data_IF_925855982664
#
_entry.id   IF_925855982664
#
_cell.length_a   1.000
_cell.length_b   1.000
_cell.length_c   1.000
_cell.angle_alpha   90.00
_cell.angle_beta   90.00
_cell.angle_gamma   90.00
#
_symmetry.space_group_name_H-M   'P 1'
#
loop_
_entity.id
_entity.type
_entity.pdbx_description
1 polymer ?
#
# COMPACT_ATOMS: atom_id res chain seq x y z
N UNK A 1 1.52 52.28 -2.11
CA UNK A 1 0.50 51.79 -1.79
C UNK A 1 0.61 49.90 -1.33
N UNK A 2 1.17 50.57 -0.27
CA UNK A 2 1.35 49.05 0.40
C UNK A 2 0.24 48.32 0.90
N UNK A 3 0.28 46.83 0.33
CA UNK A 3 -0.98 45.99 0.62
C UNK A 3 -0.41 45.33 1.51
N UNK A 4 -1.14 45.27 2.97
CA UNK A 4 -0.70 44.90 3.88
C UNK A 4 -1.87 43.42 3.69
N UNK A 5 -0.39 42.51 3.59
CA UNK A 5 -0.99 40.92 3.65
C UNK A 5 -1.21 40.76 4.75
N UNK A 6 -2.58 40.82 5.09
CA UNK A 6 -3.66 39.99 6.08
C UNK A 6 -3.32 38.36 5.88
N UNK A 7 -2.03 38.47 6.94
CA UNK A 7 -2.24 36.84 7.67
C UNK A 7 -3.33 36.44 8.41
N UNK A 8 -4.18 36.21 7.26
CA UNK A 8 -5.43 35.04 7.89
C UNK A 8 -5.36 34.06 8.78
N UNK A 9 -5.25 34.48 10.08
CA UNK A 9 -5.15 33.16 11.43
C UNK A 9 -5.97 32.25 11.30
N UNK A 10 -5.94 31.24 10.44
CA UNK A 10 -6.27 30.20 9.45
C UNK A 10 -6.85 29.46 10.75
N UNK A 11 -6.50 29.58 11.98
CA UNK A 11 -6.85 28.52 12.98
C UNK A 11 -8.23 28.94 13.93
N UNK A 12 -8.62 29.94 13.78
CA UNK A 12 -9.81 30.20 14.47
C UNK A 12 -11.27 30.29 13.28
N UNK A 13 -10.48 29.88 12.30
CA UNK A 13 -11.82 29.63 11.30
C UNK A 13 -12.10 28.39 10.76
N UNK A 14 -11.16 27.44 11.49
CA UNK A 14 -11.60 25.77 11.10
C UNK A 14 -12.76 25.38 12.11
N UNK A 15 -13.41 24.40 11.21
CA UNK A 15 -14.75 23.81 12.06
C UNK A 15 -14.20 22.83 13.24
N UNK A 16 -12.90 22.57 13.12
CA UNK A 16 -12.50 21.62 14.34
C UNK A 16 -11.75 22.17 14.94
N UNK A 17 -11.98 23.52 14.66
CA UNK A 17 -10.69 24.27 15.52
C UNK A 17 -9.23 24.13 15.77
N UNK A 18 -8.80 23.08 14.67
CA UNK A 18 -7.68 22.70 13.86
C UNK A 18 -7.82 22.23 12.64
N UNK A 19 -6.53 22.64 11.79
CA UNK A 19 -6.78 21.69 10.10
C UNK A 19 -6.50 20.68 10.39
N UNK A 20 -7.54 20.05 9.76
CA UNK A 20 -8.17 18.51 9.34
C UNK A 20 -7.82 17.75 8.17
N UNK A 21 -7.41 17.11 7.89
CA UNK A 21 -6.89 16.18 6.74
C UNK A 21 -8.18 15.47 6.17
N UNK A 22 -8.25 15.09 5.12
CA UNK A 22 -9.26 13.57 4.38
C UNK A 22 -7.86 12.29 4.67
N UNK A 23 -8.23 11.27 5.51
CA UNK A 23 -7.18 10.12 5.46
C UNK A 23 -6.92 9.90 4.41
N UNK A 24 -5.17 9.45 4.09
CA UNK A 24 -4.64 8.65 3.18
C UNK A 24 -4.56 7.11 3.73
N UNK A 25 -5.12 6.47 4.69
CA UNK A 25 -5.31 5.18 4.93
C UNK A 25 -6.16 4.52 6.91
N UNK A 26 -6.82 3.62 6.87
CA UNK A 26 -7.36 3.43 7.56
C UNK A 26 -6.58 2.75 9.04
N UNK A 27 -5.13 2.12 8.20
CA UNK A 27 -4.82 1.28 9.11
C UNK A 27 -4.42 1.53 10.56
N UNK A 28 -4.15 2.65 11.06
CA UNK A 28 -4.09 3.07 12.32
C UNK A 28 -4.99 2.60 13.51
N UNK A 29 -6.44 3.15 12.80
CA UNK A 29 -7.37 3.17 13.42
C UNK A 29 -7.73 1.45 13.53
N UNK A 30 -7.51 0.93 12.53
CA UNK A 30 -7.77 -0.48 12.76
C UNK A 30 -6.51 -1.71 13.62
N UNK A 31 -5.68 -1.01 13.39
CA UNK A 31 -4.54 -1.78 14.54
C UNK A 31 -5.29 -1.20 16.07
N UNK A 32 -5.42 -0.07 16.58
CA UNK A 32 -6.52 -0.39 17.67
C UNK A 32 -7.57 -1.28 17.72
N UNK A 33 -8.38 -1.66 16.74
CA UNK A 33 -9.69 -2.46 16.98
C UNK A 33 -9.05 -4.39 16.85
N UNK A 34 -7.51 -4.35 16.70
CA UNK A 34 -6.95 -5.81 16.39
C UNK A 34 -6.80 -5.75 18.10
N UNK A 35 -6.70 -5.45 18.75
CA UNK A 35 -6.36 -5.35 20.00
C UNK A 35 -7.57 -6.01 21.07
N UNK A 36 -8.80 -5.68 20.55
CA UNK A 36 -9.85 -6.18 20.90
C UNK A 36 -10.26 -7.56 19.98
N UNK A 37 -10.17 -7.27 18.55
CA UNK A 37 -10.71 -8.06 17.62
C UNK A 37 -9.78 -8.93 16.95
N UNK A 38 -9.77 -10.47 16.62
CA UNK A 38 -8.59 -10.85 16.22
C UNK A 38 -8.46 -10.72 14.64
N UNK A 39 -9.48 -10.35 13.91
CA UNK A 39 -9.42 -9.67 12.64
C UNK A 39 -10.10 -8.83 12.14
N UNK A 40 -10.16 -7.85 11.72
CA UNK A 40 -10.78 -6.06 11.57
C UNK A 40 -10.46 -5.68 9.75
N UNK A 41 -11.24 -5.26 9.37
CA UNK A 41 -11.01 -4.59 7.98
C UNK A 41 -11.97 -3.57 7.84
N UNK A 42 -11.73 -2.59 6.87
CA UNK A 42 -12.84 -2.22 6.07
C UNK A 42 -12.34 -1.76 4.66
N UNK A 43 -13.34 -1.42 3.95
CA UNK A 43 -13.56 -0.75 2.58
C UNK A 43 -14.07 0.83 2.73
N UNK A 44 -13.42 1.55 2.03
CA UNK A 44 -13.46 3.19 2.91
C UNK A 44 -13.11 3.68 1.86
N UNK A 45 -12.90 5.20 1.54
CA UNK A 45 -12.35 5.53 0.53
C UNK A 45 -11.48 6.31 1.15
N UNK A 46 -9.79 6.54 0.14
CA UNK A 46 -8.76 7.27 0.95
C UNK A 46 -8.29 8.16 -0.06
N UNK A 47 -7.64 8.75 0.78
CA UNK A 47 -7.59 10.30 -0.11
C UNK A 47 -5.69 10.28 -0.39
N UNK A 48 -5.33 10.66 -1.37
CA UNK A 48 -3.88 11.11 -1.96
C UNK A 48 -3.56 12.22 -2.96
N UNK A 49 -2.30 13.09 -2.27
CA UNK A 49 -2.46 14.36 -3.09
C UNK A 49 -1.32 14.47 -4.03
N UNK A 50 -1.21 12.99 -4.73
CA UNK A 50 0.27 12.96 -5.41
C UNK A 50 -0.01 14.13 -6.84
N UNK A 51 1.23 14.66 -7.31
CA UNK A 51 1.32 15.28 -8.08
C UNK A 51 1.84 14.06 -9.43
N UNK A 52 0.67 13.52 -9.58
CA UNK A 52 1.27 12.34 -10.64
C UNK A 52 -0.30 11.79 -11.60
N UNK A 53 0.02 12.35 -12.63
CA UNK A 53 -1.48 12.06 -14.02
C UNK A 53 -0.65 10.83 -14.78
N UNK A 54 -1.23 9.58 -14.34
CA UNK A 54 -0.51 8.61 -14.90
C UNK A 54 -1.88 7.65 -14.76
N UNK A 55 -2.19 5.98 -15.99
CA UNK A 55 -3.23 5.67 -15.52
C UNK A 55 -3.43 4.77 -14.52
N UNK A 56 -2.76 4.94 -13.26
CA UNK A 56 -2.92 4.50 -12.07
C UNK A 56 -3.16 5.19 -11.00
N UNK A 57 -3.47 6.19 -11.19
CA UNK A 57 -3.52 7.22 -9.89
C UNK A 57 -4.40 8.32 -9.97
N UNK A 58 -5.11 8.21 -9.43
CA UNK A 58 -6.70 9.04 -8.77
C UNK A 58 -6.33 9.56 -7.88
N UNK A 59 -6.85 10.60 -7.42
CA UNK A 59 -6.66 11.57 -6.12
C UNK A 59 -7.93 10.83 -4.80
N UNK A 60 -9.17 10.15 -4.99
CA UNK A 60 -9.50 9.56 -3.96
C UNK A 60 -9.97 8.41 -4.97
N UNK A 61 -9.60 7.08 -3.89
CA UNK A 61 -10.16 5.60 -4.27
C UNK A 61 -10.42 4.96 -3.26
N UNK A 62 -11.26 3.89 -3.51
CA UNK A 62 -11.59 2.41 -2.48
C UNK A 62 -9.90 1.92 -2.25
N UNK A 63 -9.99 1.82 -0.77
CA UNK A 63 -9.13 0.93 -0.69
C UNK A 63 -9.66 -0.18 0.60
N UNK A 64 -9.61 -1.32 0.62
CA UNK A 64 -9.67 -2.47 1.38
C UNK A 64 -8.61 -2.34 2.47
N UNK A 65 -8.91 -2.27 3.65
CA UNK A 65 -7.46 -2.84 4.29
C UNK A 65 -8.17 -3.48 5.43
N UNK A 66 -7.09 -4.36 5.47
CA UNK A 66 -7.17 -5.29 7.06
C UNK A 66 -6.08 -5.54 8.18
N UNK A 67 -6.51 -6.08 9.12
CA UNK A 67 -5.25 -6.20 10.31
C UNK A 67 -5.74 -7.42 11.29
N UNK A 68 -4.95 -8.52 11.34
CA UNK A 68 -5.04 -9.46 12.47
C UNK A 68 -3.90 -9.39 12.91
N UNK A 69 -4.48 -10.39 14.56
CA UNK A 69 -3.35 -10.72 15.00
C UNK A 69 -2.92 -11.70 14.21
N UNK A 70 -1.47 -11.78 14.09
CA UNK A 70 -0.47 -13.10 14.13
C UNK A 70 0.96 -12.48 13.91
N UNK A 71 2.33 -13.46 14.17
CA UNK A 71 3.60 -13.30 14.31
C UNK A 71 4.29 -13.56 13.19
N UNK A 72 3.44 -14.15 12.15
CA UNK A 72 3.54 -14.28 10.79
C UNK A 72 3.41 -13.68 9.18
N UNK A 73 4.56 -13.13 9.08
CA UNK A 73 4.24 -12.42 7.59
C UNK A 73 3.86 -13.22 6.49
N UNK A 74 3.85 -14.66 6.41
CA UNK A 74 3.39 -15.51 5.85
C UNK A 74 1.64 -15.58 6.13
N UNK A 75 1.40 -15.49 7.21
CA UNK A 75 -0.35 -15.90 7.26
C UNK A 75 -1.07 -14.20 6.50
N UNK A 76 -0.58 -13.32 6.80
CA UNK A 76 -1.05 -12.50 6.09
C UNK A 76 -0.99 -12.23 4.12
N UNK A 77 -0.03 -12.87 3.82
CA UNK A 77 -0.10 -12.97 2.20
C UNK A 77 -0.57 -14.34 2.01
N UNK A 78 -0.63 -14.97 2.41
CA UNK A 78 -2.02 -16.16 2.64
C UNK A 78 -3.39 -15.84 2.89
N UNK A 79 -3.63 -15.08 3.26
CA UNK A 79 -5.09 -14.53 3.87
C UNK A 79 -5.50 -13.44 2.35
N UNK A 80 -4.12 -12.97 1.89
CA UNK A 80 -3.97 -12.44 0.67
C UNK A 80 -4.31 -12.94 -0.85
N UNK A 81 -3.83 -13.77 -0.63
CA UNK A 81 -3.89 -14.72 -2.08
C UNK A 81 -4.97 -15.91 -2.08
N UNK A 82 -5.59 -15.54 -0.78
CA UNK A 82 -6.52 -16.82 -0.65
C UNK A 82 -8.03 -15.71 -1.13
N UNK A 83 -7.76 -14.71 -0.54
CA UNK A 83 -9.10 -13.94 -0.80
C UNK A 83 -9.01 -13.04 -2.61
N UNK A 84 -8.16 -13.26 -2.82
CA UNK A 84 -8.57 -12.87 -4.43
C UNK A 84 -8.54 -14.01 -5.09
N UNK A 85 -7.74 -15.05 -4.88
CA UNK A 85 -8.53 -15.72 -5.61
C UNK A 85 -9.82 -16.58 -5.41
N UNK A 86 -10.35 -16.78 -4.44
CA UNK A 86 -11.74 -17.16 -3.58
C UNK A 86 -12.72 -16.06 -4.93
N UNK A 87 -12.20 -14.81 -4.75
CA UNK A 87 -13.13 -13.68 -5.50
C UNK A 87 -13.19 -13.85 -6.70
N UNK A 88 -12.17 -14.74 -7.68
CA UNK A 88 -12.04 -14.32 -8.98
C UNK A 88 -12.83 -15.80 -9.37
N UNK A 89 -12.18 -16.81 -8.76
CA UNK A 89 -13.08 -18.21 -8.68
C UNK A 89 -14.57 -17.86 -8.87
N UNK A 90 -15.17 -17.02 -7.70
CA UNK A 90 -16.50 -16.89 -8.04
C UNK A 90 -16.97 -15.61 -9.01
N UNK A 91 -16.19 -14.53 -9.69
CA UNK A 91 -16.29 -14.27 -10.35
C UNK A 91 -16.22 -14.77 -11.88
N UNK A 92 -15.75 -15.71 -11.85
CA UNK A 92 -15.66 -17.27 -13.32
C UNK A 92 -17.19 -17.88 -13.16
N UNK A 93 -17.49 -18.22 -11.77
CA UNK A 93 -18.89 -19.25 -12.26
C UNK A 93 -19.80 -18.10 -12.11
N UNK A 94 -19.59 -16.94 -12.20
CA UNK A 94 -20.76 -15.97 -11.78
C UNK A 94 -22.15 -15.75 -13.74
N UNK A 95 -20.57 -15.94 -14.60
CA UNK A 95 -21.18 -15.45 -15.57
C UNK A 95 -21.19 -14.02 -16.41
N UNK A 96 -20.32 -12.99 -15.27
CA UNK A 96 -20.12 -11.65 -15.53
C UNK A 96 -19.10 -11.37 -16.58
N UNK A 97 -18.14 -12.37 -17.10
CA UNK A 97 -17.18 -12.31 -18.01
C UNK A 97 -18.11 -12.22 -19.34
N UNK A 98 -19.35 -12.23 -20.08
CA UNK A 98 -20.04 -12.22 -20.69
C UNK A 98 -20.41 -11.19 -21.22
N UNK A 99 -20.86 -10.05 -20.07
CA UNK A 99 -21.39 -9.16 -20.06
C UNK A 99 -19.62 -8.18 -20.18
N UNK A 100 -19.24 -8.25 -19.54
CA UNK A 100 -17.41 -7.54 -19.69
C UNK A 100 -17.09 -7.71 -21.16
N UNK A 101 -17.18 -8.66 -22.04
CA UNK A 101 -16.80 -8.64 -23.19
C UNK A 101 -18.11 -8.12 -24.25
N UNK A 102 -19.49 -8.20 -23.59
CA UNK A 102 -20.19 -7.93 -24.34
C UNK A 102 -20.28 -6.34 -24.52
N UNK A 103 -19.78 -5.56 -22.97
CA UNK A 103 -19.63 -3.82 -22.83
C UNK A 103 -18.84 -3.32 -23.75
N UNK A 104 -17.32 -4.29 -23.81
CA UNK A 104 -16.46 -4.09 -24.80
C UNK A 104 -16.42 -3.98 -26.11
N UNK A 105 -17.58 -4.61 -26.34
CA UNK A 105 -18.06 -4.66 -27.73
C UNK A 105 -18.60 -3.66 -28.48
N UNK A 106 -19.06 -2.73 -27.62
CA UNK A 106 -20.22 -1.48 -27.21
C UNK A 106 -19.75 0.18 -28.01
N UNK A 107 -18.14 -0.39 -27.53
CA UNK A 107 -17.38 0.92 -27.26
C UNK A 107 -16.02 1.03 -28.78
N UNK A 108 -16.16 -0.46 -29.28
CA UNK A 108 -15.64 -0.65 -30.74
C UNK A 108 -15.79 -1.12 -31.65
N UNK A 109 -15.47 -0.96 -32.77
CA UNK A 109 -16.28 -1.32 -34.09
C UNK A 109 -15.02 -2.59 -34.58
N UNK A 110 -15.10 -3.49 -34.31
CA UNK A 110 -14.67 -5.16 -34.74
C UNK A 110 -14.54 -6.76 -34.03
N UNK A 111 -14.93 -7.32 -34.80
CA UNK A 111 -15.33 -8.78 -34.40
C UNK A 111 -13.82 -9.42 -33.59
N UNK A 112 -12.64 -8.57 -34.39
CA UNK A 112 -11.76 -9.45 -33.97
C UNK A 112 -10.63 -8.76 -32.59
N UNK A 113 -11.29 -7.89 -31.81
CA UNK A 113 -10.82 -6.90 -30.63
C UNK A 113 -11.39 -7.80 -29.49
N UNK A 114 -12.94 -8.15 -29.82
CA UNK A 114 -13.42 -8.84 -28.76
C UNK A 114 -13.22 -10.26 -28.32
N UNK A 115 -12.64 -10.84 -29.40
CA UNK A 115 -11.89 -12.01 -28.68
C UNK A 115 -10.69 -12.15 -28.07
N UNK A 116 -10.21 -11.33 -28.80
CA UNK A 116 -8.53 -10.88 -27.94
C UNK A 116 -9.53 -10.71 -26.16
N UNK A 117 -10.06 -9.65 -26.07
CA UNK A 117 -10.17 -9.14 -24.51
C UNK A 117 -10.82 -10.36 -23.93
N UNK A 118 -11.87 -10.89 -24.41
CA UNK A 118 -12.00 -12.53 -23.69
C UNK A 118 -10.87 -12.98 -23.53
N UNK A 119 -9.83 -13.37 -24.64
CA UNK A 119 -8.42 -14.10 -24.02
C UNK A 119 -7.73 -13.57 -23.22
N UNK A 120 -7.82 -12.21 -23.01
CA UNK A 120 -7.28 -10.99 -21.75
C UNK A 120 -7.58 -11.50 -20.82
N UNK A 121 -8.87 -11.49 -20.36
CA UNK A 121 -9.48 -11.62 -19.36
C UNK A 121 -9.32 -13.30 -19.01
N UNK A 122 -9.46 -14.11 -19.40
CA UNK A 122 -8.70 -15.69 -19.57
C UNK A 122 -7.71 -15.40 -18.76
N UNK A 123 -6.77 -15.15 -19.33
CA UNK A 123 -5.24 -15.16 -18.56
C UNK A 123 -4.90 -14.90 -17.62
N UNK A 124 -6.10 -13.11 -17.38
CA UNK A 124 -5.11 -12.80 -15.81
C UNK A 124 -6.31 -13.59 -15.52
N UNK A 125 -7.39 -13.71 -15.27
CA UNK A 125 -8.21 -14.54 -14.50
C UNK A 125 -7.65 -16.15 -13.86
N UNK A 126 -7.41 -16.58 -14.98
CA UNK A 126 -6.36 -17.82 -14.58
C UNK A 126 -5.20 -18.06 -13.86
N UNK A 127 -4.07 -16.66 -14.06
CA UNK A 127 -3.08 -16.36 -13.02
C UNK A 127 -3.41 -15.98 -11.90
N UNK A 128 -4.79 -15.35 -11.80
CA UNK A 128 -5.59 -15.42 -9.97
C UNK A 128 -5.28 -16.67 -9.20
N UNK A 129 -5.74 -17.15 -9.98
CA UNK A 129 -6.58 -19.04 -9.54
C UNK A 129 -5.64 -19.49 -9.64
N UNK A 130 -4.21 -19.70 -9.88
CA UNK A 130 -3.14 -20.92 -9.46
C UNK A 130 -2.37 -20.42 -8.14
N UNK A 131 -2.15 -20.99 -7.35
CA UNK A 131 -1.74 -21.60 -6.29
C UNK A 131 -0.90 -22.51 -6.14
N UNK A 132 0.36 -22.17 -5.21
CA UNK A 132 0.78 -20.99 -4.23
C UNK A 132 1.21 -20.18 -5.73
N UNK A 133 1.30 -18.47 -5.05
CA UNK A 133 1.80 -17.74 -5.95
C UNK A 133 3.21 -17.63 -5.43
N UNK A 134 4.44 -17.13 -6.65
CA UNK A 134 5.98 -17.07 -6.21
C UNK A 134 6.35 -15.86 -5.27
N UNK A 135 7.31 -16.32 -4.48
CA UNK A 135 7.47 -15.05 -3.35
C UNK A 135 9.05 -14.86 -4.03
N UNK A 136 9.11 -14.13 -3.67
CA UNK A 136 10.76 -13.55 -3.51
C UNK A 136 11.51 -12.43 -3.02
N UNK A 137 12.28 -12.27 -2.32
CA UNK A 137 12.82 -11.30 -1.15
C UNK A 137 13.24 -10.09 -2.34
N UNK A 138 13.30 -8.62 -1.89
CA UNK A 138 13.54 -7.49 -2.40
C UNK A 138 15.02 -7.79 -2.89
N UNK A 139 16.35 -8.14 -1.93
CA UNK A 139 17.39 -8.57 -2.56
C UNK A 139 17.51 -9.82 -3.67
N UNK A 140 17.13 -10.80 -3.56
CA UNK A 140 16.50 -11.56 -5.07
C UNK A 140 15.91 -10.87 -6.12
N UNK A 141 15.26 -9.54 -5.81
CA UNK A 141 14.22 -8.83 -6.85
C UNK A 141 15.29 -8.37 -7.53
N UNK A 142 16.39 -7.23 -6.54
CA UNK A 142 17.19 -6.76 -7.41
C UNK A 142 18.81 -6.67 -7.83
N UNK A 143 19.12 -8.12 -7.28
CA UNK A 143 19.85 -9.02 -7.99
C UNK A 143 19.75 -9.67 -9.34
N UNK A 144 18.51 -10.16 -9.63
CA UNK A 144 17.45 -10.62 -10.82
C UNK A 144 18.11 -9.58 -12.04
N UNK A 145 17.33 -8.47 -11.64
CA UNK A 145 17.30 -6.86 -12.23
C UNK A 145 18.43 -6.20 -12.98
N UNK A 146 19.76 -6.83 -12.14
CA UNK A 146 20.51 -6.52 -12.19
C UNK A 146 21.46 -7.77 -13.17
N UNK A 147 21.79 -8.83 -12.89
CA UNK A 147 21.96 -9.45 -13.61
C UNK A 147 20.93 -9.94 -15.40
N UNK A 148 19.79 -9.13 -15.36
CA UNK A 148 18.97 -9.03 -16.38
C UNK A 148 19.79 -8.06 -17.49
N UNK A 149 19.91 -6.87 -16.61
CA UNK A 149 20.72 -5.34 -17.37
C UNK A 149 22.25 -5.63 -17.39
N UNK A 150 23.09 -6.61 -16.81
CA UNK A 150 24.45 -6.68 -17.06
C UNK A 150 24.20 -7.53 -18.39
N UNK A 151 23.52 -9.06 -18.76
CA UNK A 151 22.99 -9.91 -19.61
C UNK A 151 22.13 -9.12 -21.10
N UNK A 152 22.23 -7.81 -20.58
CA UNK A 152 21.33 -7.33 -21.98
C UNK A 152 19.88 -7.94 -22.50
N UNK A 153 19.50 -8.48 -21.57
CA UNK A 153 18.33 -9.53 -20.94
C UNK A 153 16.93 -8.40 -21.00
N UNK A 154 17.78 -7.10 -20.56
CA UNK A 154 16.21 -5.87 -20.53
C UNK A 154 17.21 -4.76 -20.46
N UNK A 155 16.50 -3.82 -20.67
CA UNK A 155 16.96 -2.31 -20.29
C UNK A 155 15.93 -1.18 -19.68
N UNK A 156 16.86 -1.24 -18.51
CA UNK A 156 15.97 -0.03 -17.83
C UNK A 156 16.46 1.46 -17.96
N UNK A 157 15.48 2.49 -17.66
CA UNK A 157 16.05 3.31 -17.63
C UNK A 157 16.57 4.08 -16.42
N UNK A 158 16.23 3.51 -14.86
CA UNK A 158 16.50 3.58 -13.96
C UNK A 158 17.50 2.46 -13.54
N UNK A 159 18.64 2.78 -12.64
CA UNK A 159 19.52 1.48 -12.64
C UNK A 159 19.09 0.58 -11.79
N UNK A 160 18.79 -0.71 -11.24
CA UNK A 160 18.29 -1.34 -10.08
C UNK A 160 19.26 -1.35 -9.20
N UNK A 161 18.71 -0.27 -8.44
CA UNK A 161 19.70 -0.68 -6.63
C UNK A 161 19.01 -0.54 -5.50
N UNK A 162 20.07 -1.10 -4.45
CA UNK A 162 18.54 -1.65 -3.08
C UNK A 162 18.49 -0.17 -2.43
N UNK A 163 19.10 0.99 -2.73
CA UNK A 163 18.81 2.03 -2.21
C UNK A 163 17.42 2.72 -2.31
N UNK A 164 17.08 2.55 -3.86
CA UNK A 164 16.31 3.33 -4.75
C UNK A 164 15.04 3.24 -4.85
N UNK A 165 14.55 2.01 -4.12
CA UNK A 165 13.71 1.04 -4.59
C UNK A 165 13.04 0.72 -5.55
N UNK A 166 11.98 -0.15 -6.22
CA UNK A 166 11.91 -1.07 -7.37
C UNK A 166 11.03 0.61 -8.00
N UNK A 167 11.58 1.05 -9.18
CA UNK A 167 10.61 1.31 -9.74
C UNK A 167 9.79 0.94 -10.94
N UNK A 168 8.60 1.22 -11.28
CA UNK A 168 7.73 0.83 -12.37
C UNK A 168 8.21 -0.33 -13.62
N UNK A 169 8.94 0.05 -14.19
CA UNK A 169 10.05 -0.76 -15.00
C UNK A 169 10.02 -1.75 -14.38
N UNK A 170 10.74 -2.08 -13.20
CA UNK A 170 11.46 -3.25 -12.21
C UNK A 170 10.60 -4.17 -12.19
N UNK A 171 9.14 -3.55 -11.09
CA UNK A 171 8.05 -4.37 -11.24
C UNK A 171 7.32 -4.92 -12.19
N UNK A 172 7.35 -4.79 -13.22
CA UNK A 172 6.66 -4.92 -14.11
C UNK A 172 7.80 -6.44 -14.87
N UNK A 173 9.29 -6.13 -14.60
CA UNK A 173 9.82 -7.21 -15.00
C UNK A 173 9.87 -8.19 -13.95
N UNK A 174 9.62 -8.01 -12.89
CA UNK A 174 9.84 -9.11 -11.90
C UNK A 174 8.31 -9.88 -11.68
N UNK A 175 7.01 -8.94 -12.37
CA UNK A 175 6.07 -9.93 -12.37
C UNK A 175 5.73 -10.83 -13.58
N UNK A 176 6.43 -10.15 -14.68
CA UNK A 176 6.92 -10.83 -15.77
C UNK A 176 7.44 -12.11 -15.54
N UNK A 177 8.78 -12.33 -14.95
CA UNK A 177 9.61 -12.88 -15.62
C UNK A 177 9.88 -14.11 -14.01
N UNK A 178 8.94 -13.54 -12.53
CA UNK A 178 8.62 -14.50 -11.54
C UNK A 178 7.40 -15.06 -11.68
N UNK A 179 6.69 -13.77 -11.76
CA UNK A 179 5.37 -14.40 -12.19
C UNK A 179 4.81 -15.54 -12.70
N UNK A 180 5.24 -15.07 -14.29
CA UNK A 180 5.15 -15.95 -15.45
C UNK A 180 3.61 -16.10 -15.87
N UNK A 181 2.57 -14.27 -15.53
CA UNK A 181 1.57 -14.69 -15.74
C UNK A 181 0.45 -14.13 -14.58
N UNK A 182 1.47 -15.23 -13.27
CA UNK A 182 1.04 -15.18 -11.70
C UNK A 182 0.51 -13.89 -11.12
N UNK A 183 0.61 -13.70 -9.76
CA UNK A 183 0.51 -12.51 -9.20
C UNK A 183 2.30 -12.59 -8.08
N UNK A 184 3.00 -12.18 -8.24
CA UNK A 184 4.01 -12.07 -7.14
C UNK A 184 4.33 -11.51 -6.00
N UNK A 185 4.42 -11.88 -4.76
CA UNK A 185 5.18 -11.36 -3.88
C UNK A 185 6.41 -11.20 -3.46
N UNK A 186 6.89 -9.89 -3.30
CA UNK A 186 8.23 -8.94 -3.55
C UNK A 186 8.38 -8.91 -1.24
N UNK A 187 9.06 -9.49 -1.17
CA UNK A 187 9.20 -8.93 0.31
C UNK A 187 10.71 -8.39 1.16
N UNK A 188 10.19 -7.90 2.23
CA UNK A 188 11.93 -7.93 2.91
C UNK A 188 12.65 -6.73 2.48
N UNK A 189 11.68 -5.41 2.24
CA UNK A 189 12.09 -4.39 1.82
C UNK A 189 13.26 -3.34 2.65
N UNK A 190 13.72 -2.53 1.79
CA UNK A 190 14.67 -1.92 2.81
C UNK A 190 14.74 -0.79 4.14
N UNK A 191 14.64 -1.09 5.38
CA UNK A 191 14.00 -0.11 6.06
C UNK A 191 13.63 1.23 5.93
N UNK A 192 14.87 1.89 5.08
CA UNK A 192 14.97 3.49 4.99
C UNK A 192 13.69 3.61 4.36
N UNK A 193 13.20 2.92 3.11
CA UNK A 193 12.21 2.82 2.15
C UNK A 193 10.71 3.14 2.50
N UNK A 194 10.52 2.52 4.06
CA UNK A 194 9.59 1.88 3.96
C UNK A 194 8.93 2.62 5.31
N UNK A 195 7.71 2.63 5.79
CA UNK A 195 6.73 3.54 6.76
C UNK A 195 7.48 3.37 8.49
N UNK A 196 7.52 3.84 9.43
CA UNK A 196 8.39 4.02 10.75
C UNK A 196 7.35 3.05 11.52
N UNK A 197 6.27 2.06 11.25
CA UNK A 197 5.16 1.44 11.99
C UNK A 197 5.74 -0.44 11.57
N UNK A 198 6.41 -0.42 10.35
CA UNK A 198 6.59 -1.84 10.04
C UNK A 198 7.67 -2.80 11.37
N UNK A 199 7.72 -3.85 11.16
CA UNK A 199 8.35 -4.59 12.19
C UNK A 199 9.49 -4.79 11.59
N UNK A 200 10.63 -5.07 11.87
CA UNK A 200 12.10 -5.42 11.15
C UNK A 200 11.88 -6.87 11.22
N UNK A 201 12.77 -7.18 9.94
CA UNK A 201 12.69 -8.45 9.59
C UNK A 201 13.70 -9.28 10.58
N UNK A 202 14.19 -9.12 11.31
CA UNK A 202 15.70 -9.28 11.84
C UNK A 202 15.44 -8.68 13.26
N UNK A 203 16.00 -9.31 14.30
CA UNK A 203 15.97 -8.79 15.62
C UNK A 203 17.58 -8.71 16.24
N UNK A 204 18.80 -8.76 14.96
CA UNK A 204 19.45 -9.00 15.12
C UNK A 204 20.41 -7.00 15.41
N UNK A 205 20.84 -6.86 16.50
CA UNK A 205 21.37 -5.84 17.39
C UNK A 205 21.24 -4.75 16.54
N UNK A 206 21.39 -3.28 17.37
CA UNK A 206 21.30 -1.69 17.90
C UNK A 206 21.98 -1.33 16.84
N UNK A 207 22.18 -1.43 15.50
CA UNK A 207 22.53 0.00 14.80
C UNK A 207 21.19 -0.30 13.63
N UNK A 208 20.33 0.78 14.08
CA UNK A 208 18.89 0.72 13.48
C UNK A 208 19.28 1.29 11.70
N UNK A 209 21.00 2.14 11.64
CA UNK A 209 21.63 2.51 10.43
C UNK A 209 21.79 1.93 9.58
N UNK A 210 22.05 0.49 9.46
CA UNK A 210 22.83 -0.45 8.94
C UNK A 210 22.72 -0.23 7.43
N UNK A 211 23.27 -0.51 6.21
CA UNK A 211 22.64 -0.41 5.03
C UNK A 211 21.85 -1.16 4.67
N UNK A 212 21.36 -2.70 5.09
CA UNK A 212 20.92 -4.01 4.51
C UNK A 212 19.66 -4.08 5.31
N UNK A 213 19.84 -3.32 6.32
CA UNK A 213 18.05 -3.79 7.33
C UNK A 213 17.19 -3.66 6.74
N UNK A 214 15.83 -4.58 6.90
CA UNK A 214 14.69 -5.08 6.03
C UNK A 214 13.67 -5.00 7.06
N UNK A 215 12.36 -4.71 6.47
CA UNK A 215 11.38 -4.74 7.71
C UNK A 215 10.12 -6.06 6.91
N UNK A 216 9.75 -6.28 7.86
CA UNK A 216 9.05 -7.57 7.52
C UNK A 216 7.55 -6.93 6.84
N UNK A 217 7.56 -6.97 5.13
CA UNK A 217 6.59 -6.05 4.41
C UNK A 217 6.55 -7.13 3.24
N UNK A 218 5.47 -6.77 2.62
CA UNK A 218 5.47 -7.32 0.88
C UNK A 218 4.58 -6.28 0.32
N UNK A 219 4.79 -6.22 -0.69
CA UNK A 219 4.08 -6.01 -1.93
C UNK A 219 4.06 -6.74 -2.62
N UNK A 220 2.51 -7.29 -3.27
CA UNK A 220 1.88 -7.76 -4.27
C UNK A 220 1.96 -7.69 -5.74
N UNK A 221 2.58 -7.48 -6.36
CA UNK A 221 2.85 -7.44 -7.90
C UNK A 221 1.99 -8.27 -8.90
N UNK A 222 1.17 -7.70 -9.45
CA UNK A 222 0.23 -8.53 -10.31
C UNK A 222 0.75 -8.01 -11.97
N UNK A 223 0.81 -9.25 -13.07
CA UNK A 223 1.00 -8.75 -13.91
C UNK A 223 0.83 -7.30 -14.58
N UNK A 224 1.12 -6.81 -15.52
CA UNK A 224 0.53 -5.52 -16.47
C UNK A 224 0.19 -4.43 -15.42
N UNK A 225 -0.26 -4.40 -13.82
CA UNK A 225 -0.65 -3.17 -12.94
C UNK A 225 0.25 -3.00 -11.78
N UNK A 226 0.89 -4.03 -11.12
CA UNK A 226 2.37 -4.02 -10.59
C UNK A 226 1.52 -3.99 -9.14
N UNK A 227 2.30 -3.16 -8.34
CA UNK A 227 1.19 -3.08 -7.24
C UNK A 227 0.12 -2.85 -6.92
N UNK A 228 -0.37 -4.11 -6.19
CA UNK A 228 -1.99 -3.75 -6.14
C UNK A 228 -2.03 -3.80 -4.23
N UNK A 229 -1.75 -4.42 -3.49
CA UNK A 229 -1.47 -4.97 -2.09
C UNK A 229 -0.29 -4.46 -1.95
N UNK A 230 -0.38 -3.78 -0.68
CA UNK A 230 0.85 -3.64 0.17
C UNK A 230 0.76 -3.77 1.83
N UNK A 231 1.66 -4.86 2.41
CA UNK A 231 1.57 -5.40 3.79
C UNK A 231 2.56 -5.65 4.57
N UNK A 232 1.95 -5.92 5.88
CA UNK A 232 3.75 -5.81 6.67
C UNK A 232 3.22 -6.47 8.11
N UNK A 233 3.98 -7.33 9.01
CA UNK A 233 4.18 -7.08 10.33
C UNK A 233 3.92 -5.86 10.99
N UNK A 234 3.72 -5.12 11.89
CA UNK A 234 3.46 -3.91 12.54
C UNK A 234 4.70 -4.26 14.11
N UNK A 235 4.87 -2.48 14.06
CA UNK A 235 6.24 -3.09 15.61
C UNK A 235 4.94 -2.79 16.50
N UNK A 236 5.35 -3.64 17.67
CA UNK A 236 4.24 -3.93 18.40
C UNK A 236 4.91 -3.31 20.12
N UNK A 237 5.95 -3.39 19.84
CA UNK A 237 7.51 -2.89 20.95
C UNK A 237 7.42 -1.35 21.08
N UNK A 238 6.96 -0.91 22.46
CA UNK A 238 6.76 0.48 22.36
C UNK A 238 8.31 1.18 22.23
N UNK A 239 9.43 0.76 22.62
CA UNK A 239 10.62 1.68 22.59
C UNK A 239 11.30 1.47 21.10
N UNK A 240 11.16 0.46 20.85
CA UNK A 240 11.66 0.37 18.66
C UNK A 240 10.38 1.22 18.19
N UNK A 241 9.00 1.02 18.12
CA UNK A 241 7.97 2.22 17.46
C UNK A 241 8.56 3.68 17.96
N UNK A 242 9.00 3.65 18.99
CA UNK A 242 9.20 4.95 19.30
C UNK A 242 10.81 6.24 18.72
N UNK A 243 11.45 4.52 18.56
CA UNK A 243 13.03 5.02 17.81
C UNK A 243 13.23 5.14 16.03
N UNK A 244 11.91 4.15 16.07
CA UNK A 244 11.91 3.87 14.94
C UNK A 244 11.28 5.44 14.24
N UNK A 245 9.97 5.94 14.85
CA UNK A 245 9.69 7.45 14.44
C UNK A 245 10.56 8.28 14.73
N UNK A 246 11.31 8.53 15.77
CA UNK A 246 12.43 9.54 15.80
C UNK A 246 13.20 9.57 14.47
N UNK A 247 13.58 8.19 14.04
CA UNK A 247 14.49 8.09 12.95
C UNK A 247 13.87 8.55 11.36
N UNK A 248 12.66 8.54 11.83
CA UNK A 248 11.60 9.22 10.31
C UNK A 248 11.39 10.99 10.75
N UNK A 249 11.57 11.69 11.41
CA UNK A 249 11.59 12.59 12.12
C UNK A 249 9.96 13.22 12.54
N UNK A 250 9.74 12.09 12.98
CA UNK A 250 8.31 11.73 13.62
C UNK A 250 8.68 12.29 15.18
N UNK A 251 7.88 13.54 16.03
CA UNK A 251 8.09 13.86 17.48
C UNK A 251 7.35 12.75 18.08
N UNK A 252 8.73 11.80 18.69
CA UNK A 252 7.71 10.72 19.80
C UNK A 252 8.37 11.37 21.26
N UNK A 253 7.52 11.02 22.11
CA UNK A 253 8.34 11.66 23.47
C UNK A 253 9.47 10.62 24.03
N UNK A 254 10.27 11.09 24.98
CA UNK A 254 11.33 10.10 25.20
C UNK A 254 10.54 9.04 26.35
N UNK A 255 11.34 7.70 26.33
CA UNK A 255 10.95 7.05 27.29
C UNK A 255 11.25 7.50 28.65
N UNK A 256 12.04 8.45 29.31
CA UNK A 256 11.51 8.56 30.56
C UNK A 256 10.70 9.91 30.87
N UNK A 257 9.96 10.34 30.07
CA UNK A 257 8.78 11.56 30.00
C UNK A 257 7.62 10.63 29.81
N UNK A 258 7.59 9.05 29.27
CA UNK A 258 6.25 8.15 29.13
C UNK A 258 6.06 8.08 30.20
N UNK A 259 6.43 8.36 31.22
CA UNK A 259 5.60 7.93 32.35
C UNK A 259 5.67 9.07 33.38
N UNK A 260 6.11 10.40 33.22
CA UNK A 260 4.96 11.59 33.56
C UNK A 260 4.14 12.07 33.67
N UNK A 261 2.97 11.94 34.32
CA UNK A 261 1.56 12.72 34.37
C UNK A 261 1.42 14.00 33.73
N UNK A 262 0.85 14.27 32.49
CA UNK A 262 0.58 14.64 31.69
C UNK A 262 0.50 16.34 32.25
N UNK A 263 1.30 16.98 31.62
CA UNK A 263 1.44 18.42 32.70
C UNK A 263 0.19 19.22 31.97
N UNK A 264 -1.01 19.57 32.81
CA UNK A 264 -2.17 20.23 32.05
C UNK A 264 -1.98 21.68 31.65
N UNK A 265 -0.79 22.22 31.76
CA UNK A 265 0.13 23.29 30.62
C UNK A 265 0.17 23.44 29.61
N UNK A 266 0.79 21.90 28.89
CA UNK A 266 0.98 22.32 27.84
C UNK A 266 0.36 22.13 26.92
N UNK A 267 -0.28 22.67 26.09
CA UNK A 267 -0.70 23.16 25.03
C UNK A 267 -0.11 22.02 23.52
N UNK A 268 -0.98 21.14 23.36
CA UNK A 268 -0.43 20.11 22.26
C UNK A 268 0.44 20.82 20.93
N UNK A 269 1.62 20.79 20.77
CA UNK A 269 2.36 21.97 19.11
C UNK A 269 1.71 21.03 18.69
N UNK A 270 0.63 22.14 17.67
CA UNK A 270 0.55 22.18 16.17
C UNK A 270 0.47 21.50 15.14
N UNK A 271 1.98 21.35 15.15
CA UNK A 271 2.99 21.07 13.86
C UNK A 271 3.39 19.56 13.55
N UNK A 272 2.94 18.52 14.17
CA UNK A 272 3.17 17.16 13.76
C UNK A 272 1.72 16.43 14.06
N UNK A 273 1.05 15.92 13.66
CA UNK A 273 -0.39 15.12 13.63
C UNK A 273 0.11 14.47 14.96
N UNK A 274 -0.36 14.87 16.14
CA UNK A 274 -0.85 13.87 17.04
C UNK A 274 -0.49 12.35 17.32
N UNK A 275 0.79 11.74 17.30
CA UNK A 275 0.51 10.36 17.05
C UNK A 275 0.65 9.25 18.37
N UNK A 276 0.24 10.34 19.72
CA UNK A 276 1.01 9.66 20.94
C UNK A 276 -0.39 8.84 22.01
N UNK A 277 -1.63 8.49 20.98
CA UNK A 277 -3.02 8.12 21.10
C UNK A 277 -2.12 6.51 20.39
N UNK A 278 -1.29 6.81 19.39
CA UNK A 278 -1.08 5.39 18.53
C UNK A 278 0.55 4.60 19.51
N UNK A 279 0.86 5.51 19.89
CA UNK A 279 2.14 5.30 20.97
C UNK A 279 1.77 3.95 22.07
N UNK A 280 0.24 5.05 22.35
CA UNK A 280 -0.52 4.38 24.08
C UNK A 280 -0.89 3.38 23.78
N UNK A 281 -1.15 2.45 22.46
CA UNK A 281 -1.58 0.99 21.96
C UNK A 281 -0.68 0.53 22.60
N UNK A 282 0.36 1.05 22.12
CA UNK A 282 1.61 0.22 22.92
C UNK A 282 2.27 -0.13 24.19
N UNK A 283 1.95 1.13 24.84
CA UNK A 283 2.21 1.39 26.19
C UNK A 283 1.06 0.31 27.04
N UNK A 284 -0.03 0.55 26.66
CA UNK A 284 -1.00 -0.33 27.79
C UNK A 284 -1.61 -1.21 27.57
N UNK A 285 -0.64 -2.06 26.23
CA UNK A 285 -0.17 -3.49 26.22
C UNK A 285 -0.55 -3.73 24.23
N UNK A 286 0.47 -4.42 23.66
CA UNK A 286 0.57 -4.55 22.25
C UNK A 286 0.33 -6.14 22.11
N UNK A 287 -0.40 -6.39 20.74
CA UNK A 287 -0.45 -8.03 20.42
C UNK A 287 0.96 -8.06 18.81
N UNK A 288 1.08 -8.91 18.83
CA UNK A 288 1.60 -8.77 17.92
C UNK A 288 0.71 -8.73 16.51
N UNK A 289 0.39 -8.45 15.36
CA UNK A 289 -0.31 -8.32 14.34
C UNK A 289 0.46 -7.80 13.10
N UNK A 290 -0.10 -7.86 11.89
CA UNK A 290 -0.14 -7.51 10.57
C UNK A 290 -1.49 -7.21 9.78
N UNK A 291 -1.10 -6.66 8.64
CA UNK A 291 -2.11 -6.28 7.82
C UNK A 291 -1.74 -5.35 6.63
N UNK A 292 -2.75 -5.48 5.49
CA UNK A 292 -2.86 -5.00 4.54
C UNK A 292 -3.69 -3.46 4.14
N UNK A 293 -3.34 -3.03 3.12
CA UNK A 293 -4.42 -2.24 2.07
C UNK A 293 -3.90 -2.89 0.63
N UNK A 294 -5.28 -3.38 -0.05
CA UNK A 294 -5.31 -3.44 -1.07
C UNK A 294 -6.34 -2.51 -1.94
N UNK A 295 -5.80 -1.84 -3.10
CA UNK A 295 -6.14 -0.95 -4.03
C UNK A 295 -7.19 -1.45 -4.59
N UNK A 296 -8.77 -1.14 -4.06
CA UNK A 296 -9.70 -2.13 -4.83
C UNK A 296 -10.13 -1.36 -6.24
N UNK A 297 -10.12 -0.66 -6.59
CA UNK A 297 -10.34 0.15 -7.62
C UNK A 297 -9.30 -0.32 -8.92
N UNK A 298 -8.25 -0.36 -8.12
CA UNK A 298 -7.09 -1.15 -9.07
C UNK A 298 -7.23 -2.59 -9.19
N UNK A 299 -7.65 -3.32 -8.33
CA UNK A 299 -7.80 -5.16 -8.79
C UNK A 299 -9.27 -4.97 -9.70
N UNK A 300 -10.36 -3.90 -9.22
CA UNK A 300 -11.36 -4.12 -10.50
C UNK A 300 -10.58 -3.60 -11.44
N UNK A 301 -10.27 -2.56 -11.95
CA UNK A 301 -9.64 -2.13 -13.31
C UNK A 301 -9.25 -3.59 -13.90
N UNK A 302 -8.52 -4.29 -13.17
CA UNK A 302 -7.28 -5.49 -13.65
C UNK A 302 -8.29 -6.59 -13.69
N UNK A 303 -9.84 -7.14 -13.05
CA UNK A 303 -10.19 -8.29 -12.95
C UNK A 303 -11.58 -7.59 -14.17
N UNK A 304 -11.78 -6.68 -14.66
CA UNK A 304 -12.73 -5.99 -15.51
C UNK A 304 -11.67 -5.74 -16.82
N UNK A 305 -10.58 -6.13 -17.28
CA UNK A 305 -9.88 -5.75 -18.04
C UNK A 305 -9.94 -4.04 -18.70
N UNK A 306 -9.71 -3.20 -17.78
CA UNK A 306 -9.83 -1.91 -17.66
C UNK A 306 -8.04 -1.73 -17.65
N UNK A 307 -7.50 -0.67 -18.34
CA UNK A 307 -6.16 -0.58 -18.44
C UNK A 307 -5.56 0.92 -17.66
N UNK A 308 -7.13 2.15 -17.40
CA UNK A 308 -7.09 2.94 -16.92
C UNK A 308 -7.83 3.19 -15.63
N UNK A 309 -7.49 3.17 -14.42
CA UNK A 309 -8.09 3.42 -13.12
C UNK A 309 -9.15 4.66 -13.22
N UNK A 310 -9.26 5.88 -14.11
CA UNK A 310 -9.50 6.65 -14.15
C UNK A 310 -11.40 6.09 -15.30
N UNK A 311 -11.07 5.09 -16.16
CA UNK A 311 -12.61 4.33 -16.33
C UNK A 311 -13.00 3.94 -15.31
N UNK A 312 -12.10 3.46 -14.07
CA UNK A 312 -13.25 2.77 -13.18
C UNK A 312 -14.04 3.24 -12.22
N UNK A 313 -13.39 4.57 -11.76
CA UNK A 313 -13.95 5.35 -10.92
C UNK A 313 -15.22 5.60 -11.76
N UNK A 314 -16.65 6.37 -11.15
CA UNK A 314 -17.70 6.82 -11.87
C UNK A 314 -17.20 8.83 -11.89
N UNK A 315 -16.78 9.09 -11.07
CA UNK A 315 -16.41 10.69 -11.32
C UNK A 315 -14.56 11.05 -10.60
N UNK A 316 -13.54 10.10 -11.95
CA UNK A 316 -12.59 10.34 -11.09
C UNK A 316 -11.80 11.61 -10.96
N UNK A 317 -11.62 11.78 -9.59
CA UNK A 317 -10.45 13.26 -9.12
C UNK A 317 -9.11 12.62 -9.20
N UNK A 318 -8.49 13.11 -9.88
CA UNK A 318 -6.61 13.10 -10.15
C UNK A 318 -6.14 14.70 -10.31
N UNK A 319 -4.73 15.01 -10.21
CA UNK A 319 -4.18 15.69 -10.23
C UNK A 319 -4.63 16.95 -11.58
N UNK A 320 -5.05 17.94 -11.56
CA UNK A 320 -5.79 18.98 -12.20
C UNK A 320 -7.10 18.75 -12.22
N UNK A 321 -7.76 17.77 -11.99
CA UNK A 321 -9.18 17.56 -12.50
C UNK A 321 -9.75 17.33 -11.12
N UNK A 322 -10.60 18.17 -10.51
CA UNK A 322 -11.85 17.55 -9.94
C UNK A 322 -13.13 18.47 -10.62
N UNK A 323 -13.69 18.15 -10.98
CA UNK A 323 -15.10 18.53 -11.55
C UNK A 323 -16.73 18.08 -11.00
N UNK A 324 -16.44 17.41 -9.63
CA UNK A 324 -17.41 17.21 -9.03
C UNK A 324 -17.35 17.24 -7.28
#
# INVERSE_FOLDING_TARGET
MNGDKQTCDVTNDEFFKHPKYLTVSSQLHLEAFVHEHQKVWTLSPTFRAEKSDTPRHVSEFWMLEAEIRTESLQEVMDLVEEMIRTLTMRLQDSGIKEELVYANRSGKSGNGESTHFSILLDQRWHGLTQSPWPRITYQDAIQKLQDAARSKQAIFQHEPSWSTGLQLEHEKYIAGTVGQGNPVFVTDYPRKTKPFYMLPSSFEAADDMAEHKTVACFDLLIPEVCEVVGGSLREHRVEDLTRSMRSHGLNALPSSEINAEPDANTSPSLETGNLDWYVDLRRYGSMPHGGFGLGFDRLLGYLAGIGNIKDVVPWPRHYGRCDC
#
